data_IF_771494262666
#
_entry.id   IF_771494262666
#
_cell.length_a   1.000
_cell.length_b   1.000
_cell.length_c   1.000
_cell.angle_alpha   90.00
_cell.angle_beta   90.00
_cell.angle_gamma   90.00
#
_symmetry.space_group_name_H-M   'P 1'
#
loop_
_entity.id
_entity.type
_entity.pdbx_description
1 polymer ?
#
# COMPACT_ATOMS: atom_id res chain seq x y z
N UNK A 1 3.11 18.00 6.26
CA UNK A 1 2.05 17.49 7.09
C UNK A 1 2.00 15.75 6.39
N UNK A 2 1.55 15.05 7.35
CA UNK A 2 1.76 13.36 6.83
C UNK A 2 0.61 13.25 6.14
N UNK A 3 0.31 12.06 5.49
CA UNK A 3 -1.09 12.02 4.85
C UNK A 3 -1.81 10.76 5.93
N UNK A 4 -2.82 10.79 5.83
CA UNK A 4 -4.02 9.81 7.07
C UNK A 4 -3.90 8.82 6.40
N UNK A 5 -3.84 7.68 6.78
CA UNK A 5 -4.38 6.13 6.54
C UNK A 5 -5.33 6.21 5.44
N UNK A 6 -6.45 7.11 5.63
CA UNK A 6 -7.43 7.40 4.34
C UNK A 6 -7.03 7.79 2.97
N UNK A 7 -6.22 8.99 3.38
CA UNK A 7 -5.44 9.32 2.06
C UNK A 7 -4.06 8.47 1.48
N UNK A 8 -3.59 7.66 2.37
CA UNK A 8 -3.09 6.63 1.50
C UNK A 8 -3.62 5.58 0.90
N UNK A 9 -4.94 4.93 1.62
CA UNK A 9 -5.87 4.10 1.26
C UNK A 9 -5.83 4.00 -0.49
N UNK A 10 -6.60 5.66 -0.43
CA UNK A 10 -6.92 5.86 -2.12
C UNK A 10 -5.59 6.17 -2.73
N UNK A 11 -4.38 6.55 -2.71
CA UNK A 11 -3.55 6.77 -3.23
C UNK A 11 -3.21 5.12 -3.64
N UNK A 12 -2.52 4.60 -2.89
CA UNK A 12 -2.46 3.06 -2.77
C UNK A 12 -3.43 2.47 -4.03
N UNK A 13 -4.90 2.35 -3.96
CA UNK A 13 -6.05 1.97 -5.18
C UNK A 13 -5.49 2.58 -6.50
N UNK A 14 -5.41 3.95 -6.23
CA UNK A 14 -4.80 4.55 -7.78
C UNK A 14 -3.74 3.75 -8.30
N UNK A 15 -2.65 3.70 -7.38
CA UNK A 15 -1.57 3.48 -8.30
C UNK A 15 -1.06 1.95 -8.18
N UNK A 16 -1.98 0.84 -7.62
CA UNK A 16 -1.77 0.38 -8.05
C UNK A 16 -2.85 -0.67 -9.27
N UNK A 17 -3.70 -0.02 -9.87
CA UNK A 17 -4.35 0.15 -10.69
C UNK A 17 -3.77 0.53 -11.75
N UNK A 18 -3.32 1.54 -11.68
CA UNK A 18 -2.20 2.28 -12.40
C UNK A 18 -1.23 1.78 -13.57
N UNK A 19 -0.47 0.67 -12.14
CA UNK A 19 0.46 -0.14 -12.43
C UNK A 19 -0.06 -1.36 -12.62
N UNK A 20 -1.30 -1.58 -13.32
CA UNK A 20 -1.49 -3.28 -12.91
C UNK A 20 -1.51 -4.37 -12.22
N UNK A 21 -1.62 -3.60 -10.87
CA UNK A 21 -1.60 -4.96 -9.67
C UNK A 21 -2.74 -5.34 -9.67
N UNK A 22 -4.21 -4.24 -9.58
CA UNK A 22 -5.44 -4.72 -9.82
C UNK A 22 -5.72 -4.42 -11.32
N UNK A 23 -7.11 -4.81 -11.59
CA UNK A 23 -7.72 -5.47 -12.94
C UNK A 23 -8.70 -3.31 -12.72
N UNK A 24 -9.01 -3.10 -13.60
CA UNK A 24 -9.54 -1.87 -13.53
C UNK A 24 -11.12 -1.78 -12.86
N UNK A 25 -11.54 -3.36 -13.47
CA UNK A 25 -12.86 -3.38 -13.27
C UNK A 25 -12.97 -3.56 -11.63
N UNK A 26 -12.24 -4.33 -10.96
CA UNK A 26 -12.04 -5.07 -9.77
C UNK A 26 -12.26 -3.93 -8.45
N UNK A 27 -13.24 -3.99 -8.31
CA UNK A 27 -13.74 -3.65 -6.94
C UNK A 27 -13.27 -4.32 -5.69
N UNK A 28 -12.13 -3.55 -5.29
CA UNK A 28 -11.39 -4.16 -3.95
C UNK A 28 -11.94 -3.26 -2.46
N UNK A 29 -12.52 -4.06 -1.49
CA UNK A 29 -12.35 -3.43 -0.70
C UNK A 29 -11.40 -3.35 0.78
N UNK A 30 -11.42 -2.51 1.15
CA UNK A 30 -9.95 -1.86 2.24
C UNK A 30 -9.68 -3.49 2.99
N UNK A 31 -10.55 -4.11 3.37
CA UNK A 31 -10.46 -5.24 4.38
C UNK A 31 -10.50 -6.29 4.22
N UNK A 32 -10.28 -6.81 2.47
CA UNK A 32 -10.56 -8.14 1.94
C UNK A 32 -8.69 -8.65 1.93
N UNK A 33 -9.10 -9.40 1.97
CA UNK A 33 -7.99 -10.15 2.45
C UNK A 33 -7.25 -10.36 0.52
N UNK A 34 -6.09 -9.72 0.20
CA UNK A 34 -5.85 -9.80 -0.82
C UNK A 34 -5.65 -11.22 -1.63
N UNK A 35 -5.42 -12.23 -1.24
CA UNK A 35 -4.43 -13.21 -1.77
C UNK A 35 -5.89 -14.33 -1.85
N UNK A 36 -6.77 -14.51 -0.32
CA UNK A 36 -7.81 -15.02 -0.26
C UNK A 36 -9.38 -14.35 -1.22
N UNK A 37 -9.64 -13.54 -1.53
CA UNK A 37 -10.60 -13.09 -2.62
C UNK A 37 -10.08 -12.71 -3.80
N UNK A 38 -8.45 -13.40 -4.21
CA UNK A 38 -8.59 -13.61 -5.57
C UNK A 38 -8.08 -11.81 -6.04
N UNK A 39 -7.57 -10.85 -5.23
CA UNK A 39 -7.49 -9.98 -6.65
C UNK A 39 -5.96 -9.97 -6.68
N UNK A 40 -5.21 -10.79 -6.10
CA UNK A 40 -3.82 -11.03 -6.27
C UNK A 40 -3.24 -12.34 -5.83
N UNK A 41 -2.29 -12.66 -6.75
CA UNK A 41 -1.62 -14.49 -6.41
C UNK A 41 -0.21 -13.60 -5.43
N UNK A 42 0.35 -14.74 -5.29
CA UNK A 42 1.67 -14.78 -4.35
C UNK A 42 2.86 -13.79 -5.04
N UNK A 43 3.17 -13.41 -5.99
CA UNK A 43 3.80 -13.07 -6.99
C UNK A 43 3.20 -11.49 -7.05
N UNK A 44 2.18 -11.25 -7.09
CA UNK A 44 1.39 -10.12 -7.04
C UNK A 44 1.54 -9.43 -5.80
N UNK A 45 1.53 -9.54 -4.61
CA UNK A 45 1.76 -9.51 -3.58
C UNK A 45 2.40 -8.84 -3.25
N UNK A 46 3.86 -9.53 -3.97
CA UNK A 46 5.76 -9.23 -3.41
C UNK A 46 5.85 -8.15 -4.36
N UNK A 47 5.13 -8.16 -5.38
CA UNK A 47 5.13 -6.77 -6.43
C UNK A 47 4.60 -5.44 -6.42
N UNK A 48 3.34 -5.85 -4.89
CA UNK A 48 2.47 -4.77 -4.09
C UNK A 48 3.69 -3.89 -3.19
N UNK A 49 4.47 -4.97 -2.75
CA UNK A 49 5.20 -4.84 -2.12
C UNK A 49 6.19 -3.37 -1.93
N UNK A 50 6.71 -4.43 -3.12
CA UNK A 50 7.82 -3.64 -4.20
C UNK A 50 7.58 -2.23 -4.62
N UNK A 51 6.21 -1.80 -5.10
CA UNK A 51 5.29 -0.97 -5.41
C UNK A 51 5.40 0.28 -4.06
N UNK A 52 4.66 -0.30 -2.98
CA UNK A 52 4.60 0.42 -2.01
C UNK A 52 6.06 1.14 -1.49
N UNK A 53 7.45 0.32 -1.50
CA UNK A 53 8.88 0.80 -0.89
C UNK A 53 9.31 1.53 -1.46
N UNK A 54 9.36 1.58 -3.20
CA UNK A 54 9.58 2.78 -4.00
C UNK A 54 9.00 3.54 -3.77
N UNK A 55 7.32 3.87 -4.02
CA UNK A 55 6.71 5.36 -3.53
C UNK A 55 6.80 5.54 -2.54
N UNK A 56 6.74 4.71 -1.33
CA UNK A 56 6.96 5.79 -0.32
C UNK A 56 8.34 6.07 0.91
N UNK A 57 9.55 5.39 -0.15
CA UNK A 57 10.53 5.10 0.55
C UNK A 57 10.41 4.30 1.87
N UNK A 58 9.83 3.72 1.72
CA UNK A 58 9.96 2.94 3.38
C UNK A 58 10.42 1.32 2.94
N UNK A 59 11.02 0.64 4.23
CA UNK A 59 11.09 -0.92 4.05
C UNK A 59 10.47 -1.14 4.85
N UNK A 60 9.52 -2.57 4.13
CA UNK A 60 8.94 -3.64 4.41
C UNK A 60 9.21 -5.09 4.71
N UNK A 61 9.95 -5.37 5.96
CA UNK A 61 10.16 -6.81 5.96
C UNK A 61 8.87 -7.56 5.64
N UNK A 62 9.71 -8.94 4.87
CA UNK A 62 8.54 -9.55 3.76
C UNK A 62 7.67 -10.48 4.71
N UNK A 63 8.31 -10.98 5.76
CA UNK A 63 7.74 -11.50 6.92
C UNK A 63 6.47 -10.54 6.90
N UNK A 64 6.44 -9.52 7.45
CA UNK A 64 5.00 -8.60 8.33
C UNK A 64 4.45 -8.56 6.84
N UNK A 65 5.04 -8.35 5.24
CA UNK A 65 3.69 -8.20 4.60
C UNK A 65 3.02 -9.43 4.00
N UNK A 66 3.80 -10.13 4.57
CA UNK A 66 2.78 -11.40 3.79
C UNK A 66 2.05 -12.07 4.90
N UNK A 67 2.17 -12.01 6.45
CA UNK A 67 1.85 -12.34 7.54
C UNK A 67 0.74 -11.40 7.79
N UNK A 68 1.11 -10.10 7.59
CA UNK A 68 0.22 -9.22 8.58
C UNK A 68 -0.39 -8.13 7.74
N UNK A 69 0.22 -7.77 6.49
CA UNK A 69 -0.02 -6.79 5.52
C UNK A 69 -1.13 -7.79 4.38
N UNK A 70 -1.82 -8.25 4.77
CA UNK A 70 -3.08 -8.71 3.57
C UNK A 70 -3.94 -7.46 3.23
N UNK A 71 -4.54 -6.88 3.94
CA UNK A 71 -5.60 -5.89 3.15
C UNK A 71 -4.81 -4.59 3.12
N UNK A 72 -5.46 -3.83 2.18
CA UNK A 72 -4.98 -2.75 2.17
C UNK A 72 -5.30 -1.39 2.78
N UNK A 73 -6.33 -1.63 4.13
CA UNK A 73 -6.17 -1.09 5.70
C UNK A 73 -5.39 -1.36 6.01
N UNK A 74 -4.85 -2.25 6.22
CA UNK A 74 -3.45 -2.48 7.32
C UNK A 74 -2.00 -1.61 6.35
N UNK A 75 -2.10 -2.07 5.30
CA UNK A 75 -1.21 -1.26 4.28
C UNK A 75 -1.32 0.11 4.99
N UNK A 76 -2.41 0.78 5.03
CA UNK A 76 -2.26 2.06 5.12
C UNK A 76 -2.55 2.28 6.59
N UNK A 77 -2.34 1.82 7.26
CA UNK A 77 -2.06 1.86 8.88
C UNK A 77 -0.12 1.90 9.34
N UNK A 78 -0.16 0.96 8.71
CA UNK A 78 1.54 0.90 8.56
C UNK A 78 2.19 2.06 7.63
N UNK A 79 1.99 2.17 6.58
CA UNK A 79 2.29 3.37 6.41
C UNK A 79 1.70 4.87 7.12
N UNK A 80 1.23 5.04 7.56
CA UNK A 80 0.66 6.11 8.83
C UNK A 80 1.85 6.75 9.95
N UNK A 81 2.03 4.99 9.83
CA UNK A 81 2.65 5.00 11.61
C UNK A 81 4.11 5.22 10.85
N UNK A 82 4.19 4.36 9.74
CA UNK A 82 6.28 4.62 9.30
C UNK A 82 6.42 6.05 8.90
N UNK A 83 5.33 6.89 7.96
CA UNK A 83 5.56 8.32 7.93
C UNK A 83 5.60 9.03 8.54
N UNK A 84 4.69 9.05 9.74
CA UNK A 84 4.93 9.73 11.31
C UNK A 84 5.98 9.42 11.71
N UNK A 85 6.70 8.53 11.60
CA UNK A 85 7.71 8.20 12.60
C UNK A 85 9.18 8.99 12.14
N UNK A 86 9.16 9.35 10.64
CA UNK A 86 9.87 9.76 10.09
C UNK A 86 10.71 8.94 9.25
N UNK A 87 10.52 7.47 8.84
CA UNK A 87 11.21 6.16 8.54
C UNK A 87 10.40 6.13 6.96
N UNK A 88 9.80 7.48 6.11
CA UNK A 88 9.64 6.88 4.78
C UNK A 88 9.62 8.35 4.46
N UNK A 89 8.67 8.39 3.18
CA UNK A 89 8.66 9.56 2.28
C UNK A 89 7.28 9.75 1.78
N UNK A 90 6.47 11.16 2.84
CA UNK A 90 5.29 11.48 2.30
C UNK A 90 5.73 11.94 1.31
N UNK A 91 4.90 11.41 0.20
CA UNK A 91 5.02 11.99 -1.49
C UNK A 91 3.99 13.19 -1.21
N UNK A 92 3.10 13.15 -0.76
CA UNK A 92 1.66 14.13 -0.58
C UNK A 92 2.44 15.59 -0.12
N UNK A 93 3.52 15.57 1.05
CA UNK A 93 4.33 16.85 1.47
C UNK A 93 5.10 17.36 0.78
N UNK A 94 5.79 16.17 -0.32
CA UNK A 94 6.77 16.25 -1.10
C UNK A 94 6.06 17.10 -2.36
N UNK A 95 5.06 16.72 -2.53
CA UNK A 95 3.85 17.72 -3.93
C UNK A 95 3.35 18.82 -3.04
N UNK A 96 3.66 19.64 -2.55
CA UNK A 96 3.88 20.90 -1.89
C UNK A 96 4.38 21.52 -1.76
N UNK A 97 5.71 21.19 -1.71
CA UNK A 97 6.80 22.15 -2.02
C UNK A 97 7.08 22.48 -3.68
#
# INVERSE_FOLDING_TARGET
MVMTSADLLLSLLDRCVEDGVFARETRVDPSDDLVECGHVDSMGLLMLAALIEETYDVTIPEAVFVVELRTLARIAEYLERELRAGRGRDVHALAAH
#
